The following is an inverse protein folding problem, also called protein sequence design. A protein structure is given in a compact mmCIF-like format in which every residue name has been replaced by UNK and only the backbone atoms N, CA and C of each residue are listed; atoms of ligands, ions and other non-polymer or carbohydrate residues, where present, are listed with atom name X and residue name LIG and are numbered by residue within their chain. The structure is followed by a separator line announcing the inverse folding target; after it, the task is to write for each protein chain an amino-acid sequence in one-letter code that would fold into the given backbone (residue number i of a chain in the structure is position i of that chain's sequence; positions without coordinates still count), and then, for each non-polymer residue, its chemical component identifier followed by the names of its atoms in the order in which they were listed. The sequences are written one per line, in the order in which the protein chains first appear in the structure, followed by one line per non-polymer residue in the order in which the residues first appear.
data_IF_317100604151
#
_entry.id   IF_317100604151
#
_cell.length_a   1.000
_cell.length_b   1.000
_cell.length_c   1.000
_cell.angle_alpha   90.00
_cell.angle_beta   90.00
_cell.angle_gamma   90.00
#
_symmetry.space_group_name_H-M   'P 1'
#
loop_
_entity.id
_entity.type
_entity.pdbx_description
1 polymer ?
#
# COMPACT_ATOMS: atom_id res chain seq x y z
N UNK A 1 -26.96 5.17 -38.57
CA UNK A 1 -25.51 5.78 -38.36
C UNK A 1 -25.16 6.28 -36.40
N UNK A 2 -25.94 5.57 -35.93
CA UNK A 2 -26.05 5.97 -34.44
C UNK A 2 -25.01 4.90 -33.67
N UNK A 3 -25.02 3.65 -33.93
CA UNK A 3 -25.06 2.04 -33.12
C UNK A 3 -23.34 2.10 -32.76
N UNK A 4 -22.59 2.99 -33.60
CA UNK A 4 -20.88 3.05 -33.32
C UNK A 4 -20.46 3.89 -31.77
N UNK A 5 -21.44 5.26 -31.70
CA UNK A 5 -21.68 6.47 -30.81
C UNK A 5 -21.77 5.41 -29.52
N UNK A 6 -22.51 4.37 -29.13
CA UNK A 6 -22.62 3.88 -27.68
C UNK A 6 -21.80 2.46 -27.57
N UNK A 7 -20.96 2.26 -28.86
CA UNK A 7 -20.09 0.87 -28.88
C UNK A 7 -18.75 1.91 -27.92
N UNK A 8 -18.18 2.85 -28.48
CA UNK A 8 -17.16 3.66 -28.16
C UNK A 8 -17.48 3.91 -26.64
N UNK A 9 -18.35 4.67 -26.26
CA UNK A 9 -18.80 4.79 -24.65
C UNK A 9 -18.62 4.31 -23.85
N UNK A 10 -18.87 2.63 -23.85
CA UNK A 10 -18.96 1.75 -23.47
C UNK A 10 -17.81 1.37 -23.15
N UNK A 11 -16.73 1.06 -24.25
CA UNK A 11 -14.96 0.99 -23.91
C UNK A 11 -14.58 1.68 -22.96
N UNK A 12 -14.81 2.94 -23.12
CA UNK A 12 -13.84 3.89 -22.42
C UNK A 12 -14.78 3.63 -20.56
N UNK A 13 -15.43 3.16 -20.25
CA UNK A 13 -15.94 3.18 -18.90
C UNK A 13 -15.00 1.53 -18.44
N UNK A 14 -14.98 0.96 -18.96
CA UNK A 14 -14.37 -0.62 -18.81
C UNK A 14 -12.73 -0.24 -18.25
N UNK A 15 -11.91 1.04 -18.93
CA UNK A 15 -10.66 0.82 -18.19
C UNK A 15 -10.54 2.01 -17.00
N UNK A 16 -11.62 2.11 -16.39
CA UNK A 16 -11.53 2.83 -15.11
C UNK A 16 -11.07 1.69 -14.18
N UNK A 17 -11.47 0.77 -13.93
CA UNK A 17 -11.30 -0.29 -12.97
C UNK A 17 -9.53 -0.59 -13.10
N UNK A 18 -8.42 -0.04 -13.42
CA UNK A 18 -6.95 -0.05 -13.34
C UNK A 18 -7.18 -0.42 -11.65
N UNK A 19 -6.75 -2.30 -11.99
CA UNK A 19 -6.27 -2.97 -11.18
C UNK A 19 -5.67 -2.50 -9.72
N UNK A 20 -5.46 -1.73 -9.02
CA UNK A 20 -4.54 -1.21 -8.26
C UNK A 20 -3.63 -2.91 -7.41
N UNK A 21 -2.55 -3.06 -8.27
CA UNK A 21 -1.61 -4.33 -7.70
C UNK A 21 -1.58 -4.72 -6.62
N UNK A 22 -1.97 -5.64 -5.90
CA UNK A 22 -1.68 -5.91 -4.19
C UNK A 22 0.16 -5.86 -3.94
N UNK A 23 -0.04 -5.32 -2.96
CA UNK A 23 1.74 -5.02 -2.76
C UNK A 23 1.98 -5.09 -1.52
N UNK A 24 1.35 -6.22 -0.59
CA UNK A 24 1.33 -7.44 0.55
C UNK A 24 0.00 -7.47 1.44
N UNK A 25 0.17 -8.03 2.46
CA UNK A 25 -0.59 -7.77 3.20
C UNK A 25 -0.42 -8.32 4.82
N UNK A 26 -1.11 -7.86 5.58
CA UNK A 26 -0.81 -7.96 7.13
C UNK A 26 -0.62 -8.90 7.69
N UNK A 27 0.12 -8.65 8.23
CA UNK A 27 0.97 -9.88 9.31
C UNK A 27 0.16 -10.02 10.53
N UNK A 28 0.65 -8.82 10.95
CA UNK A 28 0.11 -9.20 12.51
C UNK A 28 -0.73 -7.65 12.32
N UNK A 29 -1.89 -7.42 13.52
CA UNK A 29 -2.64 -6.19 14.27
C UNK A 29 -2.67 -6.38 15.57
N UNK A 30 -2.24 -4.91 16.68
CA UNK A 30 -2.39 -4.64 17.42
C UNK A 30 -3.13 -3.51 17.61
N UNK A 31 -4.17 -3.33 18.67
CA UNK A 31 -5.18 -2.02 18.93
C UNK A 31 -5.60 -2.34 17.74
N UNK A 32 -5.87 -0.55 17.32
CA UNK A 32 -6.94 0.13 16.30
C UNK A 32 -5.74 0.50 15.27
N UNK A 33 -5.74 0.12 13.81
CA UNK A 33 -5.12 0.17 13.03
C UNK A 33 -6.13 0.51 11.54
N UNK A 34 -5.87 1.46 11.00
CA UNK A 34 -7.00 1.86 10.21
C UNK A 34 -5.76 1.93 8.62
N UNK A 35 -6.45 1.39 7.32
CA UNK A 35 -5.86 2.44 6.02
C UNK A 35 -6.86 2.93 5.25
N UNK A 36 -6.79 4.14 5.11
CA UNK A 36 -7.04 5.17 4.26
C UNK A 36 -6.93 4.40 2.52
N UNK A 37 -7.94 4.21 2.19
CA UNK A 37 -7.87 3.45 0.59
C UNK A 37 -8.54 4.65 -0.62
N UNK A 38 -8.64 5.28 -1.16
CA UNK A 38 -9.01 6.01 -2.48
C UNK A 38 -9.91 7.39 -1.13
N UNK A 39 -11.10 6.90 -0.88
CA UNK A 39 -11.94 8.25 -0.18
C UNK A 39 -12.62 7.16 0.76
N UNK A 40 -12.47 5.97 1.11
CA UNK A 40 -12.57 5.11 2.23
C UNK A 40 -11.43 5.32 3.28
N UNK A 41 -12.58 4.32 4.56
CA UNK A 41 -11.17 4.43 5.57
C UNK A 41 -11.47 3.46 6.02
N UNK A 42 -10.92 1.45 6.03
CA UNK A 42 -11.44 0.72 6.39
C UNK A 42 -10.37 0.15 7.48
N UNK A 43 -11.28 -0.65 8.30
CA UNK A 43 -10.51 -1.19 9.78
C UNK A 43 -9.79 -2.83 9.27
N UNK A 44 -8.09 -2.77 9.62
CA UNK A 44 -7.54 -3.98 9.39
C UNK A 44 -7.48 -5.39 9.89
N UNK A 45 -7.16 -6.02 9.76
CA UNK A 45 -7.46 -7.56 10.45
C UNK A 45 -6.13 -8.56 9.51
N UNK A 46 -5.54 -9.00 10.08
CA UNK A 46 -4.62 -10.06 10.16
C UNK A 46 -5.44 -11.03 8.85
N UNK A 47 -4.10 -10.46 7.68
CA UNK A 47 -3.92 -11.11 6.66
C UNK A 47 -4.66 -10.06 5.19
N UNK A 48 -5.20 -9.13 5.83
CA UNK A 48 -6.34 -7.84 5.16
C UNK A 48 -4.43 -7.75 3.94
N UNK A 49 -5.23 -7.74 2.71
CA UNK A 49 -4.20 -6.79 1.40
C UNK A 49 -3.74 -6.18 1.85
N UNK A 50 -2.73 -5.08 1.51
CA UNK A 50 -2.75 -3.54 1.19
C UNK A 50 -2.36 -3.55 -0.07
N UNK A 51 -2.49 -2.22 -0.80
CA UNK A 51 -2.56 -2.01 -2.29
C UNK A 51 -1.39 -0.72 -2.41
N UNK A 52 -0.83 -0.47 -3.45
CA UNK A 52 -0.59 0.66 -3.84
C UNK A 52 -1.14 1.89 -3.58
N UNK A 53 -0.38 2.88 -2.93
CA UNK A 53 -1.21 4.13 -2.11
C UNK A 53 -1.94 4.22 -0.76
N UNK A 54 -2.16 2.37 -0.52
CA UNK A 54 -2.59 2.95 0.88
C UNK A 54 -2.11 3.20 1.59
N UNK A 55 -3.00 4.23 3.01
CA UNK A 55 -2.41 5.07 4.28
C UNK A 55 -2.48 4.19 4.89
N UNK A 56 -1.80 3.78 5.90
CA UNK A 56 -1.66 2.99 6.58
C UNK A 56 -1.53 3.68 8.04
N UNK A 57 -2.27 4.09 9.23
CA UNK A 57 -2.64 4.73 10.08
C UNK A 57 -3.07 4.22 11.34
N UNK A 58 -2.15 4.21 12.44
CA UNK A 58 -2.11 3.73 14.17
C UNK A 58 -2.37 4.43 14.92
N UNK A 59 -3.15 4.21 15.64
CA UNK A 59 -3.86 4.84 16.95
C UNK A 59 -3.10 4.88 17.84
N UNK A 60 -3.05 5.14 19.33
CA UNK A 60 -2.50 5.34 20.21
C UNK A 60 -2.61 3.17 21.03
N UNK A 61 -1.89 2.75 21.58
CA UNK A 61 -1.48 1.77 21.60
C UNK A 61 -1.98 0.73 20.43
N UNK A 62 -1.50 1.18 19.51
CA UNK A 62 -1.45 0.21 18.32
C UNK A 62 -0.42 0.09 17.42
N UNK A 63 -0.05 -1.12 16.91
CA UNK A 63 0.85 -1.69 16.03
C UNK A 63 0.59 -2.54 14.57
N UNK A 64 1.19 -2.27 13.79
CA UNK A 64 0.69 -3.18 13.03
C UNK A 64 2.13 -3.74 11.95
N UNK A 65 2.06 -4.96 10.93
CA UNK A 65 3.20 -5.37 10.53
C UNK A 65 2.91 -5.71 9.36
N UNK A 66 3.29 -5.60 8.39
CA UNK A 66 3.01 -5.69 6.79
C UNK A 66 3.78 -6.29 5.80
N UNK A 67 3.83 -7.61 5.71
CA UNK A 67 4.99 -8.27 4.75
C UNK A 67 4.47 -7.83 3.27
N UNK A 68 5.40 -7.54 2.75
CA UNK A 68 5.18 -6.93 1.02
C UNK A 68 5.83 -8.38 0.22
N UNK A 69 4.89 -7.69 -0.76
CA UNK A 69 5.76 -8.60 -1.78
C UNK A 69 6.63 -9.24 -2.38
N UNK A 70 7.98 -8.10 -2.00
CA UNK A 70 9.05 -8.19 -2.15
C UNK A 70 9.59 -8.81 -1.20
N UNK A 71 9.25 -9.64 0.06
CA UNK A 71 9.51 -10.28 1.43
C UNK A 71 9.94 -9.25 2.24
N UNK A 72 9.76 -8.13 1.95
CA UNK A 72 10.16 -6.84 2.90
C UNK A 72 9.05 -6.95 4.58
N UNK A 73 9.49 -6.38 5.43
CA UNK A 73 8.87 -6.31 6.53
C UNK A 73 8.86 -5.02 6.77
N UNK A 74 7.59 -4.46 7.19
CA UNK A 74 7.17 -3.24 7.47
C UNK A 74 6.68 -3.50 8.68
N UNK A 75 6.70 -2.93 9.95
CA UNK A 75 6.64 -2.88 11.33
C UNK A 75 6.22 -1.09 11.65
N UNK A 76 4.68 -0.91 11.71
CA UNK A 76 4.36 0.91 11.90
C UNK A 76 4.18 0.49 13.63
N UNK A 77 4.71 1.22 14.02
CA UNK A 77 4.15 1.24 15.89
C UNK A 77 3.11 2.25 16.12
N UNK A 78 2.91 2.75 17.14
CA UNK A 78 1.74 3.52 17.72
C UNK A 78 1.98 4.97 17.18
N UNK A 79 0.83 5.53 17.02
CA UNK A 79 1.00 6.87 16.61
C UNK A 79 1.74 7.37 15.11
N UNK A 80 1.81 6.93 14.32
CA UNK A 80 2.03 6.69 12.91
C UNK A 80 1.41 6.64 11.71
N UNK A 81 1.99 7.44 10.73
CA UNK A 81 1.55 7.36 8.95
C UNK A 81 2.12 6.71 8.41
N UNK A 82 2.21 5.44 7.40
CA UNK A 82 2.81 4.98 6.39
C UNK A 82 1.74 5.26 5.12
N UNK A 83 2.71 5.83 4.25
CA UNK A 83 1.98 6.05 2.68
C UNK A 83 2.83 4.42 2.12
N UNK A 84 2.36 3.68 1.61
CA UNK A 84 2.50 2.44 0.44
C UNK A 84 2.74 2.91 -0.60
N UNK A 85 3.61 3.50 -1.28
CA UNK A 85 4.61 3.95 -2.05
C UNK A 85 5.41 3.45 -2.61
N UNK A 86 5.60 3.68 -3.76
CA UNK A 86 6.53 2.57 -5.09
C UNK A 86 8.01 2.77 -4.36
N UNK A 87 8.42 4.05 -3.78
CA UNK A 87 9.64 4.26 -2.99
C UNK A 87 10.22 3.48 -2.21
N UNK A 88 9.22 3.23 -1.39
CA UNK A 88 9.26 1.68 -0.02
C UNK A 88 10.60 0.83 -0.53
N UNK A 89 10.25 -0.28 -1.58
CA UNK A 89 10.95 -1.03 -2.23
C UNK A 89 12.35 -0.47 -2.14
N UNK A 90 12.68 0.52 -2.89
CA UNK A 90 13.78 1.11 -3.55
C UNK A 90 15.13 1.39 -2.57
N UNK A 91 14.83 1.27 -1.25
CA UNK A 91 15.60 2.24 -0.19
C UNK A 91 16.88 1.13 0.38
N UNK A 92 17.24 0.68 -0.75
CA UNK A 92 18.91 -0.30 -0.47
C UNK A 92 20.04 -0.47 -1.39
N UNK A 93 20.02 0.89 -1.90
CA UNK A 93 21.12 1.16 -2.93
C UNK A 93 21.99 2.22 -2.39
N UNK A 94 21.85 2.59 -0.97
CA UNK A 94 22.81 3.44 -0.57
C UNK A 94 23.75 2.85 0.95
N UNK A 95 24.34 1.85 0.53
CA UNK A 95 25.52 1.71 1.69
C UNK A 95 26.78 0.75 1.16
N UNK A 96 27.41 1.28 -0.21
CA UNK A 96 28.84 1.25 -0.78
C UNK A 96 29.42 2.27 -0.86
N UNK A 97 30.01 3.38 0.03
CA UNK A 97 30.57 3.93 -0.16
C UNK A 97 31.00 4.30 0.95
N UNK A 98 32.50 4.26 1.78
CA UNK A 98 32.84 4.79 2.66
C UNK A 98 33.36 3.62 3.75
N UNK A 99 34.21 2.95 3.16
CA UNK A 99 35.94 2.42 4.03
C UNK A 99 37.15 3.08 3.14
N UNK A 100 37.21 4.06 3.84
CA UNK A 100 38.66 4.85 3.79
C UNK A 100 38.91 4.79 5.51
N UNK A 101 39.32 3.69 5.49
CA UNK A 101 40.67 3.47 6.98
C UNK A 101 41.64 2.87 6.55
N UNK A 102 42.65 2.39 6.09
CA UNK A 102 44.04 2.08 6.51
C UNK A 102 44.74 2.21 5.22
#
# INVERSE_FOLDING_TARGET
MNNIKYTITAMIILNSTLFSADTGFVKQVTGSVKIKRLNKTISVKKYDKVYKNDIVITKANSAVSIILDNGEVISLEEKRILHLNRQLSQKKNFKKHLSMCL
#
